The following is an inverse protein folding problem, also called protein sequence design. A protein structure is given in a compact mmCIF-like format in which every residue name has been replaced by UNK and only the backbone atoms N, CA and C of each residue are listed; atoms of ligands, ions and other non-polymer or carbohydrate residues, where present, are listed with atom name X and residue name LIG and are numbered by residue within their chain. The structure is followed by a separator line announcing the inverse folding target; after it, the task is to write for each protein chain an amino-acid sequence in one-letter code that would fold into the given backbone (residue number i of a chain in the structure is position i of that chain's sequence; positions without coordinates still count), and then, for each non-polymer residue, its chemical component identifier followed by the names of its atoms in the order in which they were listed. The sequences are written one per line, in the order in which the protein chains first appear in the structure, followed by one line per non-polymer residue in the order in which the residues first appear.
data_IF_837155157332
#
_entry.id   IF_837155157332
#
_cell.length_a   1.000
_cell.length_b   1.000
_cell.length_c   1.000
_cell.angle_alpha   90.00
_cell.angle_beta   90.00
_cell.angle_gamma   90.00
#
_symmetry.space_group_name_H-M   'P 1'
#
loop_
_entity.id
_entity.type
_entity.pdbx_description
1 polymer ?
#
# COMPACT_ATOMS: atom_id res chain seq x y z
N UNK A 1 -13.42 23.98 -3.62
CA UNK A 1 -13.75 23.49 -1.69
C UNK A 1 -13.66 22.02 -1.82
N UNK A 2 -12.71 21.20 -1.63
CA UNK A 2 -12.30 19.68 -1.72
C UNK A 2 -13.11 19.52 -0.29
N UNK A 3 -14.04 18.61 -0.19
CA UNK A 3 -14.47 17.99 0.65
C UNK A 3 -13.48 16.90 0.69
N UNK A 4 -12.87 16.55 1.60
CA UNK A 4 -12.44 15.27 2.41
C UNK A 4 -13.25 14.94 3.11
N UNK A 5 -14.15 13.10 2.02
CA UNK A 5 -14.88 12.71 2.74
C UNK A 5 -14.04 11.75 3.88
N UNK A 6 -14.06 11.98 5.40
CA UNK A 6 -13.06 11.49 5.94
C UNK A 6 -14.53 9.67 6.26
N UNK A 7 -13.55 8.97 5.72
CA UNK A 7 -14.42 7.78 5.80
C UNK A 7 -14.84 7.44 7.10
N UNK A 8 -16.23 7.22 7.72
CA UNK A 8 -16.25 6.44 9.41
C UNK A 8 -15.71 5.33 9.25
N UNK A 9 -14.99 5.53 10.62
CA UNK A 9 -14.08 4.34 11.11
C UNK A 9 -14.90 3.21 11.65
N UNK A 10 -14.98 3.17 10.58
CA UNK A 10 -14.95 1.31 10.77
C UNK A 10 -14.22 0.61 11.69
N UNK A 11 -14.33 0.12 12.57
CA UNK A 11 -13.32 -0.35 13.46
C UNK A 11 -12.53 -1.61 12.54
N UNK A 12 -11.76 -1.86 12.34
CA UNK A 12 -10.59 -2.86 11.50
C UNK A 12 -11.35 -4.38 12.17
N UNK A 13 -11.50 -5.06 10.97
CA UNK A 13 -12.28 -6.50 11.66
C UNK A 13 -11.31 -7.73 12.11
N UNK A 14 -9.95 -7.58 12.45
CA UNK A 14 -9.11 -8.11 12.84
C UNK A 14 -7.82 -7.82 12.70
N UNK A 15 -6.95 -8.03 13.40
CA UNK A 15 -5.69 -8.41 12.93
C UNK A 15 -5.48 -8.83 11.08
N UNK A 16 -4.81 -8.59 10.88
CA UNK A 16 -4.28 -8.93 8.73
C UNK A 16 -3.60 -10.15 8.67
N UNK A 17 -4.34 -10.78 8.11
CA UNK A 17 -3.67 -12.17 7.97
C UNK A 17 -3.66 -12.70 6.44
N UNK A 18 -2.38 -12.89 6.09
CA UNK A 18 -2.28 -13.19 4.27
C UNK A 18 -2.92 -14.71 4.27
N UNK A 19 -3.81 -14.56 4.13
CA UNK A 19 -4.71 -16.09 3.46
C UNK A 19 -5.36 -15.84 2.62
N UNK A 20 -5.86 -14.50 1.77
CA UNK A 20 -6.63 -14.45 0.49
C UNK A 20 -8.47 -13.94 0.96
N UNK A 21 -8.47 -13.60 1.80
CA UNK A 21 -9.15 -13.41 2.88
C UNK A 21 -9.43 -11.87 3.06
N UNK A 22 -10.13 -11.45 2.26
CA UNK A 22 -10.26 -9.63 1.90
C UNK A 22 -10.71 -8.75 3.15
N UNK A 23 -11.58 -9.64 3.56
CA UNK A 23 -13.18 -9.13 4.81
C UNK A 23 -11.75 -8.39 5.50
N UNK A 24 -10.98 -8.74 6.20
CA UNK A 24 -10.26 -7.83 7.58
C UNK A 24 -9.93 -6.18 6.74
N UNK A 25 -9.32 -6.22 6.22
CA UNK A 25 -9.13 -4.97 5.02
C UNK A 25 -10.59 -3.69 5.06
N UNK A 26 -11.37 -4.05 5.28
CA UNK A 26 -12.44 -3.14 5.24
C UNK A 26 -12.16 -2.23 6.50
N UNK A 27 -12.20 -0.89 6.85
CA UNK A 27 -11.97 -0.08 7.97
C UNK A 27 -10.55 0.39 8.07
N UNK A 28 -9.60 0.05 7.24
CA UNK A 28 -8.23 -0.21 7.17
C UNK A 28 -7.69 1.33 6.03
N UNK A 29 -7.07 2.25 6.22
CA UNK A 29 -6.96 2.91 5.47
C UNK A 29 -6.04 2.68 4.23
N UNK A 30 -7.18 3.62 3.12
CA UNK A 30 -6.55 3.15 1.99
C UNK A 30 -5.91 4.45 1.19
N UNK A 31 -5.43 4.55 -0.75
CA UNK A 31 -5.49 5.36 -1.64
C UNK A 31 -6.77 5.14 -2.41
N UNK A 32 -7.51 5.87 -2.98
CA UNK A 32 -8.68 5.86 -4.11
C UNK A 32 -7.57 6.09 -5.55
N UNK A 33 -7.72 5.62 -6.54
CA UNK A 33 -7.77 6.00 -7.35
C UNK A 33 -8.50 5.63 -8.66
N UNK A 34 -9.54 7.18 -9.72
CA UNK A 34 -10.56 7.06 -10.10
C UNK A 34 -9.94 6.43 -11.65
N UNK A 35 -10.92 6.01 -12.47
CA UNK A 35 -10.83 4.68 -13.21
C UNK A 35 -10.50 5.62 -14.45
N UNK A 36 -10.17 5.43 -15.26
CA UNK A 36 -9.85 5.53 -16.65
C UNK A 36 -8.47 6.15 -16.83
N UNK A 37 -7.32 6.27 -16.24
CA UNK A 37 -5.99 6.47 -16.85
C UNK A 37 -4.97 5.69 -16.84
N UNK A 38 -5.63 4.31 -16.94
CA UNK A 38 -5.14 3.26 -17.00
C UNK A 38 -6.12 1.83 -18.19
N UNK A 39 -5.30 1.10 -18.68
CA UNK A 39 -6.36 0.47 -19.18
C UNK A 39 -7.14 -0.44 -18.08
N UNK A 40 -8.36 -0.65 -18.17
CA UNK A 40 -8.94 -1.59 -17.61
C UNK A 40 -8.96 -2.64 -16.29
N UNK A 41 -7.83 -3.81 -17.09
CA UNK A 41 -7.74 -4.71 -16.59
C UNK A 41 -6.53 -4.33 -15.16
N UNK A 42 -5.16 -3.13 -15.56
CA UNK A 42 -4.36 -2.60 -14.38
C UNK A 42 -4.69 -1.49 -13.33
N UNK A 43 -6.00 -0.77 -13.89
CA UNK A 43 -6.48 -0.09 -13.35
C UNK A 43 -6.81 -0.20 -11.81
N UNK A 44 -6.23 0.21 -10.99
CA UNK A 44 -6.08 0.14 -9.55
C UNK A 44 -6.98 0.93 -9.47
N UNK A 45 -7.89 0.33 -8.57
CA UNK A 45 -8.98 1.10 -7.36
C UNK A 45 -8.77 1.75 -6.59
N UNK A 46 -7.81 0.72 -5.73
CA UNK A 46 -7.59 1.11 -4.65
C UNK A 46 -6.40 0.69 -3.59
N UNK A 47 -5.71 1.21 -2.93
CA UNK A 47 -3.82 0.34 -2.51
C UNK A 47 -4.63 0.95 -0.83
N UNK A 48 -4.86 0.16 0.10
CA UNK A 48 -4.68 -0.44 1.41
C UNK A 48 -3.19 -0.92 1.91
N UNK A 49 -2.84 -0.28 3.24
CA UNK A 49 -1.89 -0.34 3.66
C UNK A 49 -1.82 -0.29 5.50
N UNK A 50 -1.42 -1.14 5.88
CA UNK A 50 -1.82 -0.90 7.52
C UNK A 50 -0.20 -1.94 7.96
N UNK A 51 -0.59 -1.65 9.49
CA UNK A 51 -0.02 -2.58 10.71
C UNK A 51 -0.41 -3.32 11.62
N UNK A 52 -0.61 -4.50 12.14
CA UNK A 52 -1.24 -5.04 13.13
C UNK A 52 0.02 -4.95 14.07
N UNK A 53 -0.88 -4.45 15.15
CA UNK A 53 -0.37 -4.13 16.67
C UNK A 53 0.86 -5.20 17.28
N UNK A 54 1.52 -4.46 17.39
CA UNK A 54 2.71 -5.46 18.34
C UNK A 54 3.54 -6.45 16.91
N UNK A 55 3.20 -5.76 15.24
CA UNK A 55 3.82 -6.64 14.39
C UNK A 55 4.73 -5.43 13.58
N UNK A 56 6.64 -5.66 13.74
CA UNK A 56 7.22 -5.27 12.47
C UNK A 56 6.94 -5.67 11.36
N UNK A 57 5.58 -5.97 10.60
CA UNK A 57 5.27 -5.84 9.20
C UNK A 57 4.20 -4.73 8.51
N UNK A 58 5.23 -4.35 7.47
CA UNK A 58 4.04 -3.33 6.88
C UNK A 58 3.17 -4.12 5.82
N UNK A 59 1.61 -4.48 5.66
CA UNK A 59 0.76 -4.92 5.27
C UNK A 59 0.41 -3.96 3.88
N UNK A 60 -0.08 -4.38 2.75
CA UNK A 60 -0.82 -4.46 1.99
C UNK A 60 -2.21 -4.98 1.19
N UNK A 61 -2.71 -4.51 0.61
CA UNK A 61 -3.92 -4.80 -0.51
C UNK A 61 -3.83 -3.94 -1.56
N UNK A 62 -4.04 -4.40 -2.88
CA UNK A 62 -4.18 -4.06 -3.81
C UNK A 62 -5.63 -4.08 -4.24
N UNK A 63 -6.68 -3.63 -4.69
CA UNK A 63 -7.51 -3.82 -5.57
C UNK A 63 -7.71 -3.26 -6.54
N UNK A 64 -8.17 -3.88 -7.77
CA UNK A 64 -8.72 -3.25 -9.07
C UNK A 64 -9.98 -3.25 -9.61
N UNK A 65 -10.31 -2.14 -10.80
CA UNK A 65 -11.43 -1.83 -11.10
C UNK A 65 -12.38 -3.21 -11.52
N UNK A 66 -11.51 -3.90 -12.72
CA UNK A 66 -11.62 -5.10 -13.25
C UNK A 66 -10.47 -5.72 -13.29
N UNK A 67 -10.31 -7.26 -13.72
CA UNK A 67 -9.76 -8.04 -13.92
C UNK A 67 -10.27 -9.32 -15.01
N UNK A 68 -9.15 -9.27 -16.27
CA UNK A 68 -9.50 -10.50 -16.88
C UNK A 68 -8.72 -11.66 -16.69
N UNK A 69 -8.21 -11.82 -15.53
CA UNK A 69 -8.02 -13.31 -14.88
C UNK A 69 -6.46 -13.54 -15.75
N UNK A 70 -5.87 -12.83 -16.35
CA UNK A 70 -4.23 -12.47 -16.19
C UNK A 70 -3.07 -12.22 -15.43
N UNK A 71 -2.68 -12.14 -15.44
CA UNK A 71 -1.04 -12.05 -14.41
C UNK A 71 -1.06 -10.39 -14.15
N UNK A 72 -0.82 -10.21 -13.35
CA UNK A 72 -0.69 -8.01 -12.56
C UNK A 72 1.10 -8.51 -12.25
N UNK A 73 1.72 -7.44 -12.55
CA UNK A 73 2.47 -6.70 -11.92
C UNK A 73 3.00 -5.42 -11.26
N UNK A 74 3.22 -5.62 -10.33
CA UNK A 74 2.62 -4.18 -9.32
C UNK A 74 4.59 -3.60 -9.11
N UNK A 75 4.41 -2.80 -8.68
CA UNK A 75 5.85 -1.82 -8.45
C UNK A 75 4.96 -1.31 -7.57
N UNK A 76 5.14 -0.97 -6.25
CA UNK A 76 5.22 -0.15 -4.74
C UNK A 76 6.54 0.36 -4.88
N UNK A 77 6.61 1.80 -4.39
CA UNK A 77 7.70 2.48 -4.09
C UNK A 77 7.85 3.15 -2.82
N UNK A 78 8.38 3.03 -1.81
CA UNK A 78 8.70 3.64 -0.84
C UNK A 78 9.94 4.87 -0.70
N UNK A 79 9.84 6.07 -0.72
CA UNK A 79 10.75 6.90 -0.36
C UNK A 79 11.00 6.94 1.08
N UNK A 80 11.69 5.94 1.97
CA UNK A 80 12.07 6.10 3.02
C UNK A 80 12.31 7.37 4.05
N UNK A 81 12.85 8.35 3.49
CA UNK A 81 13.49 9.18 4.17
C UNK A 81 12.47 10.55 3.85
N UNK A 82 11.48 10.74 3.27
CA UNK A 82 10.29 11.75 2.61
C UNK A 82 11.06 12.99 1.90
N UNK A 83 12.08 12.55 0.87
CA UNK A 83 12.91 13.59 0.26
C UNK A 83 12.30 14.07 -0.86
N UNK A 84 11.24 13.20 -1.45
CA UNK A 84 10.95 13.02 -2.82
C UNK A 84 11.02 12.21 -3.64
N UNK A 85 11.89 11.40 -3.82
CA UNK A 85 13.33 10.89 -4.36
C UNK A 85 13.05 9.14 -4.30
N UNK A 86 12.95 8.15 -5.00
CA UNK A 86 12.83 7.03 -5.22
C UNK A 86 13.64 6.06 -5.34
N UNK A 87 14.66 6.64 -5.83
CA UNK A 87 15.91 6.58 -6.34
C UNK A 87 17.23 6.01 -5.42
N UNK A 88 17.49 6.36 -4.87
CA UNK A 88 18.55 6.11 -3.17
C UNK A 88 18.45 5.05 -2.83
N UNK A 89 19.71 4.69 -2.29
CA UNK A 89 19.89 3.23 -2.08
C UNK A 89 19.10 3.09 -0.65
N UNK A 90 18.52 4.14 0.67
CA UNK A 90 17.82 4.23 1.19
C UNK A 90 16.73 3.48 1.27
N UNK A 91 15.82 3.63 -0.19
CA UNK A 91 14.61 3.53 -0.54
C UNK A 91 14.17 2.10 -0.90
N UNK A 92 12.83 1.30 -1.19
CA UNK A 92 12.49 0.39 -1.33
C UNK A 92 11.63 0.25 -2.57
N UNK A 93 11.50 -0.64 -3.32
CA UNK A 93 10.98 -0.84 -4.16
C UNK A 93 10.04 -2.47 -4.15
N UNK A 94 9.12 -2.33 -3.71
CA UNK A 94 8.24 -3.96 -3.49
C UNK A 94 8.17 -3.99 -5.28
N UNK A 95 8.44 -5.02 -5.40
CA UNK A 95 7.66 -5.83 -6.53
C UNK A 95 7.02 -7.23 -7.04
N UNK A 96 5.56 -6.92 -6.51
CA UNK A 96 4.64 -8.34 -6.51
C UNK A 96 3.82 -8.62 -7.96
N UNK A 97 4.07 -10.02 -7.88
CA UNK A 97 3.48 -10.66 -9.34
C UNK A 97 2.41 -11.16 -8.95
N UNK A 98 1.64 -10.78 -9.38
CA UNK A 98 0.10 -11.92 -8.95
C UNK A 98 -0.71 -12.47 -10.13
N UNK A 99 -0.80 -13.64 -10.23
CA UNK A 99 -1.59 -14.35 -11.06
C UNK A 99 -2.61 -15.72 -10.37
N UNK A 100 -4.03 -14.95 -10.65
CA UNK A 100 -5.35 -15.49 -10.11
C UNK A 100 -5.33 -16.93 -11.41
N UNK A 101 -5.44 -17.88 -9.99
CA UNK A 101 -5.53 -19.32 -10.72
C UNK A 101 -7.25 -20.22 -10.73
N UNK A 102 -7.19 -20.96 -11.39
CA UNK A 102 -8.81 -21.17 -11.09
C UNK A 102 -9.22 -21.56 -9.86
N UNK A 103 -8.68 -22.22 -8.66
CA UNK A 103 -8.35 -22.13 -7.64
C UNK A 103 -7.48 -21.36 -7.08
N UNK A 104 -7.38 -20.95 -6.01
CA UNK A 104 -6.34 -20.07 -5.24
C UNK A 104 -5.65 -19.15 -5.97
N UNK A 105 -4.58 -18.58 -5.93
CA UNK A 105 -3.53 -17.94 -6.48
C UNK A 105 -2.41 -18.19 -6.35
N UNK A 106 -1.28 -17.46 -7.37
CA UNK A 106 -0.22 -17.32 -7.35
C UNK A 106 0.72 -15.84 -6.94
N UNK A 107 1.24 -15.99 -5.71
CA UNK A 107 1.57 -14.46 -5.51
C UNK A 107 3.10 -14.58 -5.29
N UNK A 108 4.25 -13.78 -5.68
CA UNK A 108 5.38 -13.79 -5.34
C UNK A 108 5.86 -12.36 -5.11
N UNK A 109 6.67 -11.96 -4.11
CA UNK A 109 7.00 -11.22 -3.49
C UNK A 109 8.69 -10.92 -3.87
N UNK A 110 8.71 -9.71 -4.24
CA UNK A 110 10.41 -9.32 -4.21
C UNK A 110 10.84 -7.97 -3.75
N UNK A 111 11.51 -7.92 -2.90
CA UNK A 111 11.97 -6.63 -2.31
C UNK A 111 13.40 -5.97 -2.99
N UNK A 112 13.40 -4.53 -3.45
CA UNK A 112 14.82 -4.04 -3.84
C UNK A 112 14.73 -2.87 -3.69
N UNK A 113 16.16 -2.27 -3.46
CA UNK A 113 16.65 -0.64 -3.09
C UNK A 113 16.02 0.07 -4.36
N UNK A 114 16.03 1.32 -4.22
CA UNK A 114 15.79 2.43 -5.18
C UNK A 114 16.37 1.98 -6.11
N UNK A 115 17.65 1.86 -5.90
CA UNK A 115 18.97 1.55 -7.24
C UNK A 115 18.36 0.58 -7.91
N UNK A 116 17.29 -0.33 -7.73
CA UNK A 116 17.54 -1.92 -8.58
C UNK A 116 18.14 -2.72 -7.96
N UNK A 117 19.00 -2.77 -6.83
CA UNK A 117 19.66 -3.78 -5.91
C UNK A 117 18.89 -4.64 -5.41
N UNK A 118 18.60 -6.16 -5.81
CA UNK A 118 17.80 -7.27 -5.43
C UNK A 118 18.37 -6.82 -3.59
N UNK A 119 17.04 -7.06 -2.68
CA UNK A 119 17.43 -7.70 -1.13
C UNK A 119 17.13 -8.26 -0.66
N UNK A 120 15.58 -8.99 -1.04
CA UNK A 120 15.02 -10.23 -0.65
C UNK A 120 13.84 -10.34 -1.47
N UNK A 121 13.76 -12.18 -1.42
CA UNK A 121 12.30 -12.82 -1.99
C UNK A 121 11.98 -12.91 -0.69
N UNK A 122 10.03 -12.40 0.02
CA UNK A 122 9.38 -12.16 1.10
C UNK A 122 8.27 -13.59 0.43
N UNK A 123 8.40 -13.36 -0.80
CA UNK A 123 6.99 -14.73 -0.57
C UNK A 123 7.45 -15.18 -2.21
N UNK A 124 7.00 -16.70 -2.42
CA UNK A 124 7.50 -17.46 -3.69
C UNK A 124 5.77 -18.49 -3.71
N UNK A 125 5.32 -18.34 -4.86
CA UNK A 125 4.11 -19.24 -4.98
C UNK A 125 3.20 -19.09 -3.82
N UNK A 126 3.00 -18.08 -3.14
CA UNK A 126 1.64 -17.73 -1.94
C UNK A 126 0.49 -17.93 -2.45
N UNK A 127 -0.22 -17.95 -2.16
CA UNK A 127 -2.14 -18.22 -2.31
C UNK A 127 -2.20 -16.89 -1.13
N UNK A 128 -2.10 -15.46 -1.37
CA UNK A 128 -2.40 -14.54 -1.01
C UNK A 128 -3.35 -13.61 -1.65
N UNK A 129 -4.29 -14.00 -2.47
CA UNK A 129 -4.97 -13.14 -3.69
C UNK A 129 -6.31 -14.05 -4.05
N UNK A 130 -7.21 -13.49 -4.71
CA UNK A 130 -8.38 -13.93 -5.30
C UNK A 130 -7.88 -14.73 -6.46
N UNK A 131 -8.54 -15.78 -6.42
CA UNK A 131 -8.48 -16.72 -7.38
C UNK A 131 -9.84 -16.25 -8.27
N UNK A 132 -9.59 -16.55 -10.04
CA UNK A 132 -10.67 -16.38 -11.05
C UNK A 132 -11.83 -16.59 -10.89
N UNK A 133 -12.33 -18.05 -10.02
CA UNK A 133 -13.78 -17.92 -9.32
C UNK A 133 -14.50 -17.00 -8.19
N UNK A 134 -13.11 -15.96 -7.65
CA UNK A 134 -13.19 -15.01 -6.69
C UNK A 134 -13.63 -13.85 -7.31
N UNK A 135 -13.31 -14.00 -8.57
CA UNK A 135 -12.79 -12.64 -9.50
C UNK A 135 -11.70 -12.06 -10.02
N UNK A 136 -10.50 -12.41 -9.06
CA UNK A 136 -9.25 -12.10 -8.88
C UNK A 136 -8.82 -10.81 -9.08
N UNK A 137 -9.51 -9.57 -8.50
CA UNK A 137 -9.58 -8.46 -8.38
C UNK A 137 -8.58 -8.07 -7.37
N UNK A 138 -8.10 -8.72 -6.05
CA UNK A 138 -8.03 -8.64 -5.16
C UNK A 138 -6.84 -9.10 -4.54
N UNK A 139 -5.55 -8.50 -4.30
CA UNK A 139 -4.00 -9.22 -3.74
C UNK A 139 -3.37 -8.67 -2.51
N UNK A 140 -3.05 -9.49 -1.72
CA UNK A 140 -2.77 -9.07 -1.00
C UNK A 140 -0.96 -9.27 -0.25
N UNK A 141 0.16 -8.50 0.17
CA UNK A 141 1.00 -8.85 0.45
C UNK A 141 1.81 -8.15 2.17
N UNK A 142 2.61 -8.71 2.93
CA UNK A 142 3.09 -8.18 3.99
C UNK A 142 5.02 -7.84 3.79
N UNK A 143 5.71 -7.19 4.07
CA UNK A 143 6.88 -7.05 4.05
C UNK A 143 7.39 -6.82 5.35
N UNK A 144 8.44 -7.19 6.32
CA UNK A 144 8.94 -6.92 7.08
C UNK A 144 9.76 -5.57 7.24
N UNK A 145 9.64 -4.65 8.47
CA UNK A 145 10.05 -3.18 8.56
C UNK A 145 11.60 -3.31 8.50
N UNK A 146 12.27 -4.52 9.13
CA UNK A 146 14.00 -4.45 8.98
C UNK A 146 14.58 -4.69 7.34
N UNK A 147 13.35 -5.61 6.19
CA UNK A 147 13.61 -5.84 4.84
C UNK A 147 13.75 -4.45 4.17
N UNK A 148 12.78 -3.59 4.51
CA UNK A 148 12.66 -2.13 4.59
C UNK A 148 13.04 -1.29 4.73
N UNK A 149 13.77 -1.65 5.92
CA UNK A 149 14.59 -0.34 6.26
C UNK A 149 14.15 0.93 7.10
N UNK A 150 12.82 0.61 7.69
CA UNK A 150 12.32 1.66 7.94
C UNK A 150 12.07 1.01 9.67
N UNK A 151 11.88 1.99 10.43
CA UNK A 151 11.46 1.55 12.12
C UNK A 151 9.40 2.02 12.37
N UNK A 152 9.32 1.77 13.18
CA UNK A 152 8.06 2.02 13.66
C UNK A 152 8.11 3.51 14.42
N UNK A 153 7.01 4.71 13.28
CA UNK A 153 6.54 6.11 13.73
C UNK A 153 7.26 6.25 12.18
N UNK A 154 8.30 5.93 11.53
CA UNK A 154 8.61 6.80 10.86
C UNK A 154 7.94 7.13 9.71
N UNK A 155 7.83 8.44 9.50
CA UNK A 155 7.14 8.61 8.28
C UNK A 155 7.78 8.66 6.91
N UNK A 156 7.49 8.51 5.70
CA UNK A 156 7.96 8.05 4.71
C UNK A 156 6.81 8.31 3.22
N UNK A 157 7.27 8.70 2.00
CA UNK A 157 6.51 8.56 1.32
C UNK A 157 6.04 7.22 0.08
N UNK A 158 4.93 6.98 -0.10
CA UNK A 158 4.76 5.72 -1.17
C UNK A 158 3.59 6.36 -2.78
N UNK A 159 3.76 5.67 -3.39
CA UNK A 159 2.64 5.21 -4.42
C UNK A 159 3.00 4.02 -5.13
N UNK A 160 2.05 3.34 -5.24
CA UNK A 160 1.94 1.91 -6.23
C UNK A 160 1.72 2.06 -8.04
N UNK A 161 2.31 1.51 -8.74
CA UNK A 161 2.46 1.60 -10.32
C UNK A 161 2.10 0.34 -10.78
N UNK A 162 1.28 -0.58 -11.58
CA UNK A 162 1.02 -1.35 -12.18
C UNK A 162 1.91 -1.63 -13.90
N UNK A 163 1.83 -3.03 -14.21
CA UNK A 163 2.68 -3.21 -15.48
C UNK A 163 1.58 -4.15 -16.01
N UNK A 164 1.49 -4.42 -17.39
CA UNK A 164 1.22 -5.33 -17.80
C UNK A 164 1.89 -6.54 -19.14
N UNK A 165 1.81 -8.07 -18.39
CA UNK A 165 2.40 -9.08 -19.48
C UNK A 165 2.46 -8.65 -20.94
N UNK A 166 1.57 -8.14 -21.63
CA UNK A 166 1.26 -7.71 -22.72
C UNK A 166 1.78 -6.78 -23.44
N UNK A 167 2.07 -5.58 -22.44
CA UNK A 167 3.18 -4.01 -23.03
C UNK A 167 4.32 -3.73 -21.99
N UNK A 168 4.90 -4.93 -22.05
CA UNK A 168 5.74 -4.70 -20.81
C UNK A 168 6.81 -3.45 -21.01
N UNK A 169 6.58 -2.68 -21.90
CA UNK A 169 7.47 -1.22 -22.23
C UNK A 169 6.39 -0.35 -21.47
N UNK A 170 4.93 -0.58 -21.42
CA UNK A 170 4.06 0.36 -20.94
C UNK A 170 3.71 -0.13 -19.20
N UNK A 171 4.70 1.27 -18.50
CA UNK A 171 4.07 1.22 -16.97
C UNK A 171 2.32 1.59 -17.19
N UNK A 172 1.82 1.04 -16.60
CA UNK A 172 0.15 1.44 -16.60
C UNK A 172 -0.55 1.46 -15.05
N UNK A 173 -1.20 2.87 -14.92
CA UNK A 173 -1.51 3.56 -13.80
C UNK A 173 -0.37 4.26 -12.53
N UNK A 174 -0.31 5.23 -12.03
CA UNK A 174 0.20 5.44 -11.17
C UNK A 174 -0.60 6.03 -9.92
N UNK A 175 -0.74 5.65 -8.73
CA UNK A 175 -1.28 6.12 -7.75
C UNK A 175 -1.10 7.42 -6.68
N UNK A 176 -1.90 8.04 -6.36
CA UNK A 176 -1.47 9.00 -5.91
C UNK A 176 -0.25 8.85 -4.52
N UNK A 177 0.65 9.87 -4.39
CA UNK A 177 1.28 9.36 -3.43
C UNK A 177 1.25 9.97 -2.15
N UNK A 178 1.30 9.02 -0.93
CA UNK A 178 0.86 8.97 0.52
C UNK A 178 2.02 9.10 1.18
N UNK A 179 2.02 10.48 2.18
CA UNK A 179 2.59 10.52 3.57
C UNK A 179 1.91 9.49 4.60
N UNK A 180 2.70 8.40 4.79
CA UNK A 180 2.52 7.58 5.83
C UNK A 180 3.25 7.31 7.16
N UNK A 181 3.04 6.98 8.25
CA UNK A 181 3.68 6.04 9.32
C UNK A 181 3.25 5.27 10.02
N UNK A 182 4.07 3.96 10.07
CA UNK A 182 3.82 2.88 11.13
C UNK A 182 3.80 2.93 12.30
N UNK A 183 2.12 2.82 12.97
CA UNK A 183 2.06 3.59 14.52
C UNK A 183 2.40 1.79 15.11
N UNK A 184 3.50 1.85 16.17
CA UNK A 184 3.75 1.26 16.92
C UNK A 184 2.19 0.97 18.05
N UNK A 185 1.72 -0.17 18.27
CA UNK A 185 0.63 -0.29 18.81
C UNK A 185 0.19 0.10 20.23
N UNK A 186 0.98 1.01 20.80
CA UNK A 186 0.05 1.95 21.83
C UNK A 186 -0.95 2.76 21.51
N UNK A 187 -1.84 2.33 20.64
CA UNK A 187 -3.10 2.65 20.44
C UNK A 187 -3.48 4.15 19.84
N UNK A 188 -4.07 3.67 18.56
CA UNK A 188 -4.43 5.29 17.49
C UNK A 188 -5.14 6.12 18.68
N UNK A 189 -5.19 6.37 19.96
CA UNK A 189 -5.53 7.73 20.41
C UNK A 189 -4.51 8.78 20.61
N UNK A 190 -3.29 8.29 20.41
CA UNK A 190 -2.13 9.48 20.16
C UNK A 190 -2.22 10.22 18.51
N UNK A 191 -2.46 9.83 17.89
CA UNK A 191 -2.22 10.12 16.62
C UNK A 191 -4.08 11.37 16.36
N UNK A 192 -4.64 11.39 17.15
CA UNK A 192 -5.97 12.09 17.23
C UNK A 192 -5.10 13.04 18.22
N UNK A 193 -4.04 12.83 18.95
CA UNK A 193 -3.40 14.58 20.05
C UNK A 193 -2.30 14.87 19.19
N UNK A 194 -1.54 14.11 18.32
CA UNK A 194 -0.71 15.01 17.50
C UNK A 194 -1.33 15.95 16.09
N UNK A 195 -2.32 15.15 15.67
CA UNK A 195 -3.57 16.23 14.81
C UNK A 195 -3.68 17.13 15.22
N UNK A 196 -4.28 17.20 16.80
CA UNK A 196 -5.05 18.48 17.19
C UNK A 196 -4.00 19.45 17.67
N UNK A 197 -3.07 19.10 18.26
CA UNK A 197 -1.61 19.74 18.62
C UNK A 197 -1.10 20.40 17.91
N UNK A 198 -0.95 20.06 16.23
CA UNK A 198 -0.38 20.80 15.10
C UNK A 198 -1.26 21.69 14.84
N UNK A 199 -2.93 21.37 14.47
CA UNK A 199 -4.24 22.21 14.55
C UNK A 199 -3.70 23.39 15.20
N UNK A 200 -3.42 23.06 16.29
CA UNK A 200 -3.73 24.45 17.49
C UNK A 200 -2.61 25.25 17.44
N UNK A 201 -1.11 24.72 17.00
CA UNK A 201 -0.01 25.56 16.85
C UNK A 201 0.01 26.18 15.87
N UNK A 202 -0.15 25.77 14.67
CA UNK A 202 -0.58 26.74 13.42
C UNK A 202 -2.03 27.62 13.55
N UNK A 203 -3.20 27.41 14.17
CA UNK A 203 -3.96 28.53 14.77
C UNK A 203 -3.10 29.55 15.11
N UNK A 204 -2.45 28.98 16.42
CA UNK A 204 -1.82 30.10 17.49
C UNK A 204 -0.81 30.75 16.49
N UNK A 205 0.04 30.34 15.60
CA UNK A 205 0.90 31.11 14.98
C UNK A 205 0.29 31.73 13.88
N UNK A 206 -1.17 32.07 13.43
CA UNK A 206 -1.63 32.47 12.86
C UNK A 206 -1.88 34.08 12.54
N UNK A 207 -2.73 33.51 14.49
CA UNK A 207 -3.43 34.96 14.83
C UNK A 207 -1.89 35.84 15.60
N UNK A 208 -0.97 35.37 15.56
CA UNK A 208 0.10 35.99 16.25
C UNK A 208 0.92 37.06 14.45
N UNK A 209 0.35 37.10 13.72
CA UNK A 209 0.57 37.43 12.36
C UNK A 209 -0.49 38.39 11.20
N UNK A 210 -1.44 38.52 12.42
CA UNK A 210 -2.41 39.43 11.78
C UNK A 210 -2.51 40.56 13.21
#
# INVERSE_FOLDING_TARGET
MLMMTLARPVLANGPIVLDSNMGEWDGHPYVEDPPGDADKENDIRRLYFDTNPNEETLYFMLERWASDNTKLEISLFLDTNNNGNYGEPGDRRIFVRYQPKNQGSQVDVEVYDGTGGFIAQIAHNADWGESRQEGGLRVEWGVPFDVLGIIPGQTMLMFAATTHNQHPDRIEDTTQEVQWSPANALGWPLIGVVALSGALLLARQRRRLS
#
